data_IF_538943459020
#
_entry.id   IF_538943459020
#
_cell.length_a   1.000
_cell.length_b   1.000
_cell.length_c   1.000
_cell.angle_alpha   90.00
_cell.angle_beta   90.00
_cell.angle_gamma   90.00
#
_symmetry.space_group_name_H-M   'P 1'
#
loop_
_entity.id
_entity.type
_entity.pdbx_description
1 polymer ?
#
# COMPACT_ATOMS: atom_id res chain seq x y z
N UNK A 1 -4.50 15.47 18.29
CA UNK A 1 -4.66 14.03 18.58
C UNK A 1 -3.17 13.42 18.64
N UNK A 2 -3.02 12.54 19.93
CA UNK A 2 -1.65 11.98 20.10
C UNK A 2 -0.85 11.18 19.25
N UNK A 3 0.24 10.93 19.13
CA UNK A 3 1.05 10.09 18.08
C UNK A 3 0.77 8.54 18.06
N UNK A 4 0.45 8.03 19.39
CA UNK A 4 -0.18 6.94 19.80
C UNK A 4 -1.44 6.55 18.78
N UNK A 5 -2.65 7.26 19.09
CA UNK A 5 -3.53 7.84 18.32
C UNK A 5 -3.80 7.89 17.08
N UNK A 6 -2.69 8.22 16.58
CA UNK A 6 -2.93 8.58 15.02
C UNK A 6 -2.13 7.24 14.61
N UNK A 7 -1.12 6.64 15.17
CA UNK A 7 -0.30 4.98 14.61
C UNK A 7 -1.80 4.56 14.65
N UNK A 8 -2.97 4.54 15.88
CA UNK A 8 -3.77 3.43 15.90
C UNK A 8 -4.91 3.46 14.97
N UNK A 9 -5.24 4.86 14.62
CA UNK A 9 -6.35 4.90 13.67
C UNK A 9 -5.66 4.44 11.46
N UNK A 10 -4.40 4.90 11.60
CA UNK A 10 -4.19 4.49 10.61
C UNK A 10 -3.93 2.64 10.52
N UNK A 11 -3.46 2.61 11.65
CA UNK A 11 -3.45 0.95 11.06
C UNK A 11 -4.71 -0.06 10.85
N UNK A 12 -5.97 0.50 12.27
CA UNK A 12 -7.21 0.34 11.68
C UNK A 12 -7.78 0.34 10.31
N UNK A 13 -6.97 1.53 9.99
CA UNK A 13 -7.49 1.88 8.25
C UNK A 13 -6.49 1.10 7.31
N UNK A 14 -5.74 1.11 7.55
CA UNK A 14 -4.96 -0.30 6.52
C UNK A 14 -5.11 -1.34 6.58
N UNK A 15 -5.61 -1.96 7.72
CA UNK A 15 -6.49 -3.22 8.03
C UNK A 15 -7.31 -3.52 7.09
N UNK A 16 -8.06 -2.34 7.37
CA UNK A 16 -9.38 -2.62 6.62
C UNK A 16 -9.42 -2.75 4.79
N UNK A 17 -8.47 -1.91 4.67
CA UNK A 17 -8.01 -1.85 2.90
C UNK A 17 -7.13 -3.34 2.73
N UNK A 18 -6.27 -3.86 3.68
CA UNK A 18 -5.95 -4.84 3.40
C UNK A 18 -7.04 -6.24 3.21
N UNK A 19 -7.83 -5.99 4.43
CA UNK A 19 -9.14 -7.37 4.61
C UNK A 19 -9.87 -7.56 3.44
N UNK A 20 -10.31 -6.14 2.99
CA UNK A 20 -10.83 -5.72 1.71
C UNK A 20 -10.41 -6.43 0.30
N UNK A 21 -8.76 -6.43 0.28
CA UNK A 21 -8.20 -6.74 -0.97
C UNK A 21 -8.36 -8.55 -0.98
N UNK A 22 -7.98 -8.86 0.42
CA UNK A 22 -8.10 -10.29 1.10
C UNK A 22 -9.12 -10.85 0.11
N UNK A 23 -10.50 -10.16 0.54
CA UNK A 23 -11.77 -10.68 0.65
C UNK A 23 -11.61 -10.83 -0.86
N UNK A 24 -11.48 -9.55 -1.72
CA UNK A 24 -11.45 -9.51 -3.36
C UNK A 24 -10.52 -10.43 -3.81
N UNK A 25 -9.30 -10.87 -3.65
CA UNK A 25 -8.32 -11.98 -3.83
C UNK A 25 -8.97 -13.44 -3.90
N UNK A 26 -9.55 -13.76 -2.85
CA UNK A 26 -10.42 -15.24 -2.67
C UNK A 26 -11.73 -14.93 -3.41
N UNK A 27 -12.01 -14.50 -3.75
CA UNK A 27 -13.77 -14.27 -4.54
C UNK A 27 -13.09 -14.52 -6.17
N UNK A 28 -11.58 -13.71 -6.56
CA UNK A 28 -11.32 -13.50 -8.20
C UNK A 28 -10.96 -14.68 -8.54
N UNK A 29 -11.02 -15.09 -9.88
CA UNK A 29 -10.87 -15.89 -10.60
C UNK A 29 -10.02 -15.97 -12.00
N UNK A 30 -9.59 -14.72 -12.24
CA UNK A 30 -8.53 -13.78 -13.38
C UNK A 30 -7.29 -13.94 -12.29
N UNK A 31 -5.94 -14.51 -13.43
CA UNK A 31 -4.97 -14.71 -12.52
C UNK A 31 -4.14 -12.94 -12.59
N UNK A 32 -4.69 -12.41 -13.87
CA UNK A 32 -4.03 -11.14 -13.52
C UNK A 32 -4.39 -10.46 -12.62
N UNK A 33 -6.14 -10.22 -12.25
CA UNK A 33 -6.46 -9.88 -11.08
C UNK A 33 -6.01 -10.10 -9.67
N UNK A 34 -5.57 -11.30 -9.83
CA UNK A 34 -5.12 -12.28 -8.30
C UNK A 34 -3.89 -11.34 -8.23
N UNK A 35 -2.85 -11.25 -9.08
CA UNK A 35 -1.42 -10.82 -8.83
C UNK A 35 -1.93 -9.56 -8.77
N UNK A 36 -2.39 -8.86 -9.56
CA UNK A 36 -2.52 -7.32 -8.52
C UNK A 36 -2.97 -7.30 -7.15
N UNK A 37 -3.91 -7.87 -6.70
CA UNK A 37 -4.38 -7.82 -5.80
C UNK A 37 -3.59 -8.39 -4.47
N UNK A 38 -2.80 -9.59 -5.21
CA UNK A 38 -1.49 -10.07 -3.98
C UNK A 38 -0.24 -8.40 -3.65
N UNK A 39 0.33 -8.20 -4.94
CA UNK A 39 0.98 -7.36 -4.56
C UNK A 39 0.40 -5.99 -3.78
N UNK A 40 -0.96 -5.34 -3.98
CA UNK A 40 -2.01 -4.43 -3.48
C UNK A 40 -1.87 -4.90 -1.95
N UNK A 41 -2.16 -6.37 -1.45
CA UNK A 41 -2.39 -6.61 -0.40
C UNK A 41 -0.78 -6.75 0.60
N UNK A 42 0.56 -7.13 -0.06
CA UNK A 42 1.37 -6.89 0.36
C UNK A 42 2.09 -5.93 0.45
N UNK A 43 1.46 -4.66 -0.17
CA UNK A 43 2.29 -3.35 0.02
C UNK A 43 1.69 -3.08 0.93
N UNK A 44 0.31 -2.92 1.64
CA UNK A 44 -0.56 -2.22 2.51
C UNK A 44 -0.01 -3.22 3.92
N UNK A 45 0.60 -4.49 3.39
CA UNK A 45 0.84 -5.55 4.78
C UNK A 45 2.97 -4.58 4.79
N UNK A 46 3.07 -3.98 4.40
CA UNK A 46 4.79 -3.57 4.45
C UNK A 46 4.46 -2.17 5.33
N UNK A 47 3.46 -1.40 4.64
CA UNK A 47 2.77 -0.22 5.62
C UNK A 47 2.69 -0.06 6.89
N UNK A 48 1.57 -1.52 7.30
CA UNK A 48 2.01 -1.87 8.15
C UNK A 48 2.59 -1.99 9.50
N UNK A 49 3.63 -2.84 8.71
CA UNK A 49 4.58 -2.67 9.76
C UNK A 49 5.68 -1.69 10.02
N UNK A 50 5.96 -0.96 9.05
CA UNK A 50 6.26 0.48 9.40
C UNK A 50 5.96 0.95 10.46
N UNK A 51 4.07 1.29 10.49
CA UNK A 51 3.63 2.08 11.54
C UNK A 51 3.53 1.18 12.84
N UNK A 52 3.61 0.14 12.86
CA UNK A 52 4.09 -0.73 14.01
C UNK A 52 5.79 -0.67 14.43
N UNK A 53 6.40 -0.42 13.20
CA UNK A 53 7.94 -0.06 13.73
C UNK A 53 8.22 0.98 14.48
N UNK A 54 7.27 1.83 14.76
CA UNK A 54 7.66 3.48 14.97
C UNK A 54 8.33 4.44 14.14
N UNK A 55 8.10 4.02 12.89
CA UNK A 55 8.79 5.52 12.61
C UNK A 55 8.36 6.38 12.15
N UNK A 56 8.66 7.51 12.12
CA UNK A 56 7.92 9.12 12.06
C UNK A 56 6.54 9.01 11.40
N UNK A 57 5.60 9.79 11.50
CA UNK A 57 4.40 9.71 10.28
C UNK A 57 5.33 10.34 9.17
N UNK A 58 5.75 11.27 9.49
CA UNK A 58 6.00 11.93 8.43
C UNK A 58 7.21 11.88 7.02
N UNK A 59 7.54 10.90 7.71
CA UNK A 59 9.42 9.60 6.95
C UNK A 59 8.30 8.97 6.38
N UNK A 60 7.28 7.95 7.11
CA UNK A 60 6.50 7.41 6.28
C UNK A 60 5.48 7.46 5.11
N UNK A 61 4.83 9.05 5.50
CA UNK A 61 3.97 9.67 4.16
C UNK A 61 5.41 9.37 2.72
N UNK A 62 6.35 9.98 3.50
CA UNK A 62 7.87 10.04 2.00
C UNK A 62 7.99 8.91 1.81
N UNK A 63 8.45 7.51 2.27
CA UNK A 63 8.42 6.49 1.90
C UNK A 63 7.37 5.67 1.29
N UNK A 64 6.13 5.97 1.59
CA UNK A 64 5.09 4.85 0.76
C UNK A 64 5.34 5.82 -0.57
N UNK A 65 5.56 7.17 -0.84
CA UNK A 65 4.87 7.79 -1.69
C UNK A 65 6.44 7.73 -2.69
N UNK A 66 7.30 7.15 -2.61
CA UNK A 66 8.65 6.87 -2.56
C UNK A 66 8.54 5.11 -3.93
N UNK A 67 7.93 4.50 -2.38
CA UNK A 67 7.83 3.23 -3.09
C UNK A 67 6.63 2.89 -4.45
N UNK A 68 5.65 3.70 -3.84
CA UNK A 68 4.71 4.13 -5.37
C UNK A 68 5.40 4.50 -6.02
N UNK A 69 5.87 5.62 -6.98
CA UNK A 69 7.00 5.61 -7.67
C UNK A 69 7.93 4.09 -8.00
N UNK A 70 8.34 3.78 -7.03
CA UNK A 70 9.49 3.01 -7.62
C UNK A 70 8.83 1.67 -8.15
N UNK A 71 7.76 1.27 -8.20
CA UNK A 71 7.07 0.24 -7.81
C UNK A 71 5.77 0.61 -9.18
N UNK A 72 5.24 1.15 -9.79
CA UNK A 72 5.19 1.72 -10.64
C UNK A 72 6.44 1.24 -12.23
N UNK A 73 7.75 2.27 -11.64
CA UNK A 73 8.38 2.04 -12.74
C UNK A 73 9.14 0.52 -13.17
N UNK A 74 9.31 -0.03 -11.58
CA UNK A 74 9.52 -1.56 -12.19
C UNK A 74 8.50 -2.29 -12.67
N UNK A 75 7.12 -1.54 -12.71
CA UNK A 75 5.98 -2.25 -13.64
C UNK A 75 6.10 -2.29 -15.27
N UNK A 76 6.47 -0.71 -15.41
CA UNK A 76 6.72 -0.66 -16.37
C UNK A 76 7.48 -0.71 -16.97
N UNK A 77 8.85 -1.56 -16.62
CA UNK A 77 10.21 -2.33 -16.98
C UNK A 77 9.48 -3.85 -17.22
N UNK A 78 9.24 -4.28 -16.42
CA UNK A 78 8.40 -5.35 -16.37
C UNK A 78 7.52 -6.16 -17.93
N UNK A 79 6.92 -4.66 -17.93
CA UNK A 79 6.13 -4.79 -19.19
C UNK A 79 6.89 -4.53 -20.88
N UNK A 80 7.94 -4.44 -20.73
CA UNK A 80 8.81 -3.96 -21.89
C UNK A 80 9.52 -5.01 -21.96
N UNK A 81 9.46 -6.20 -20.73
CA UNK A 81 10.40 -7.78 -21.16
C UNK A 81 9.61 -8.49 -20.74
N UNK A 82 8.32 -8.50 -21.26
CA UNK A 82 6.97 -9.53 -21.55
C UNK A 82 7.00 -10.02 -20.23
N UNK A 83 7.11 -9.57 -18.93
CA UNK A 83 7.15 -9.98 -17.68
C UNK A 83 5.95 -9.51 -17.17
N UNK A 84 4.34 -10.45 -17.53
CA UNK A 84 3.47 -10.02 -17.28
C UNK A 84 3.00 -9.90 -15.90
N UNK A 85 3.20 -11.06 -15.16
CA UNK A 85 2.49 -11.30 -13.82
C UNK A 85 3.65 -10.53 -12.89
N UNK A 86 5.05 -10.23 -13.27
CA UNK A 86 6.26 -9.30 -12.64
C UNK A 86 4.80 -7.92 -12.51
N UNK A 87 5.21 -7.54 -13.96
CA UNK A 87 4.22 -6.11 -13.97
C UNK A 87 2.70 -5.96 -12.92
N UNK A 88 2.08 -7.12 -13.07
CA UNK A 88 0.78 -6.97 -12.27
C UNK A 88 1.11 -6.96 -10.92
N UNK A 89 2.26 -7.73 -10.24
CA UNK A 89 2.51 -7.34 -8.74
C UNK A 89 2.59 -6.08 -8.57
N UNK A 90 3.52 -5.62 -9.30
CA UNK A 90 4.21 -3.91 -9.21
C UNK A 90 3.06 -3.06 -9.43
N UNK A 91 2.50 -3.42 -10.70
CA UNK A 91 1.30 -2.16 -10.11
C UNK A 91 0.52 -2.66 -9.28
N UNK A 92 -0.11 -3.22 -8.67
CA UNK A 92 -0.72 -3.89 -7.21
C UNK A 92 -0.36 -3.43 -6.05
N UNK A 93 1.19 -3.57 -5.98
CA UNK A 93 1.93 -2.82 -4.90
C UNK A 93 1.87 -1.37 -4.93
N UNK A 94 1.91 -1.01 -6.46
CA UNK A 94 1.92 0.92 -6.41
C UNK A 94 0.63 1.04 -5.79
N UNK A 95 -0.59 0.45 -6.42
CA UNK A 95 -1.90 0.77 -5.61
C UNK A 95 -1.54 0.82 -3.97
N UNK A 96 -1.16 -0.10 -3.63
CA UNK A 96 -1.12 0.01 -2.03
C UNK A 96 -0.27 0.58 -1.45
N UNK A 97 1.03 0.97 -1.93
CA UNK A 97 1.47 2.19 -1.38
C UNK A 97 0.86 3.78 -1.08
N UNK A 98 0.41 3.65 -3.13
CA UNK A 98 -0.60 4.78 -3.07
C UNK A 98 -1.79 4.93 -2.07
N UNK A 99 -2.57 3.73 -1.76
CA UNK A 99 -3.44 3.88 -0.44
C UNK A 99 -3.05 4.40 0.32
N UNK A 100 -2.16 3.63 1.38
CA UNK A 100 -1.16 3.75 2.20
C UNK A 100 -0.86 5.64 2.49
N UNK A 101 -0.33 5.32 1.81
CA UNK A 101 0.24 6.90 1.65
C UNK A 101 -0.78 8.01 1.93
N UNK A 102 -2.19 7.62 1.05
CA UNK A 102 -2.90 8.26 1.50
C UNK A 102 -4.02 8.47 2.86
N UNK A 103 -4.06 7.49 2.92
CA UNK A 103 -4.27 7.03 4.75
C UNK A 103 -3.38 7.92 5.75
N UNK A 104 -1.99 7.97 5.33
CA UNK A 104 -1.22 8.67 6.09
C UNK A 104 -1.12 10.05 6.20
N UNK A 105 -1.09 10.70 5.22
CA UNK A 105 -1.72 11.77 4.66
C UNK A 105 -2.88 13.06 5.65
N UNK A 106 -3.81 11.69 5.06
CA UNK A 106 -5.08 12.62 5.53
C UNK A 106 -5.33 12.48 6.95
N UNK A 107 -4.68 11.39 7.59
CA UNK A 107 -5.16 11.33 9.07
C UNK A 107 -4.04 12.25 10.03
N UNK A 108 -2.60 12.70 9.04
CA UNK A 108 -1.70 14.02 9.55
C UNK A 108 -2.60 15.46 9.36
N UNK A 109 -2.92 15.66 8.24
CA UNK A 109 -3.70 16.61 8.16
C UNK A 109 -4.77 16.75 8.52
N UNK A 110 -5.71 16.12 9.17
CA UNK A 110 -6.37 15.66 9.95
C UNK A 110 -6.26 16.64 11.46
N UNK A 111 -4.90 16.11 12.04
CA UNK A 111 -4.14 16.29 13.22
C UNK A 111 -3.73 17.86 13.04
N UNK A 112 -3.62 18.61 12.03
CA UNK A 112 -3.63 20.02 11.88
C UNK A 112 -4.21 20.81 12.43
N UNK A 113 -5.12 20.53 11.91
CA UNK A 113 -6.28 21.78 12.27
C UNK A 113 -6.88 22.01 13.73
#
# INVERSE_FOLDING_TARGET
>A
MKEKAMREVILAQLGALRADAGVELVACKDTGVSDYLTGKADALAVAMQMVESKALIETMAHFLCHEETRNMNMAESARLCSKDTMARLREGAAAGYMAASRVVTEIREMNKS
#
